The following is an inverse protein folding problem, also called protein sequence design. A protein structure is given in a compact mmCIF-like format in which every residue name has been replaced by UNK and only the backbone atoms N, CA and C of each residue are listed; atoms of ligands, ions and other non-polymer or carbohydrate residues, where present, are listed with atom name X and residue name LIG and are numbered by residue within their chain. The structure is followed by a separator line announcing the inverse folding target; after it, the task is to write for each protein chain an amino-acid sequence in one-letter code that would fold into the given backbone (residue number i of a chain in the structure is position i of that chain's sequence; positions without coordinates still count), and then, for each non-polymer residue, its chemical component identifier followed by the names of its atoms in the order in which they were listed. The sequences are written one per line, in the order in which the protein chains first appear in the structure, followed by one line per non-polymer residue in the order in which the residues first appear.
data_IF_228045210772
#
_entry.id   IF_228045210772
#
_cell.length_a   1.000
_cell.length_b   1.000
_cell.length_c   1.000
_cell.angle_alpha   90.00
_cell.angle_beta   90.00
_cell.angle_gamma   90.00
#
_symmetry.space_group_name_H-M   'P 1'
#
loop_
_entity.id
_entity.type
_entity.pdbx_description
1 polymer ?
#
# COMPACT_ATOMS: atom_id res chain seq x y z
N UNK A 1 -4.85 -36.05 43.98
CA UNK A 1 -5.42 -37.61 42.73
C UNK A 1 -4.12 -37.97 42.14
N UNK A 2 -3.77 -39.36 41.93
CA UNK A 2 -2.61 -39.72 41.29
C UNK A 2 -2.51 -39.76 39.84
N UNK A 3 -1.71 -39.46 39.33
CA UNK A 3 -1.89 -39.41 38.10
C UNK A 3 -1.72 -40.35 36.77
N UNK A 4 -2.26 -40.62 36.17
CA UNK A 4 -2.53 -41.85 35.22
C UNK A 4 -1.60 -41.27 33.85
N UNK A 5 0.05 -42.06 34.10
CA UNK A 5 0.32 -42.15 32.68
C UNK A 5 -0.25 -42.23 31.37
N UNK A 6 -0.87 -41.18 30.77
CA UNK A 6 -1.16 -41.64 29.08
C UNK A 6 -0.38 -42.75 28.19
N UNK A 7 1.23 -42.72 28.25
CA UNK A 7 1.92 -43.28 27.30
C UNK A 7 2.22 -44.66 28.06
N UNK A 8 2.08 -45.21 29.41
CA UNK A 8 2.37 -46.78 29.66
C UNK A 8 1.40 -46.91 30.94
N UNK A 9 0.30 -46.18 31.00
CA UNK A 9 -1.05 -46.65 32.50
C UNK A 9 -0.50 -46.46 33.65
N UNK A 10 0.80 -46.44 33.80
CA UNK A 10 1.38 -46.23 35.08
C UNK A 10 0.85 -45.04 36.16
N UNK A 11 0.81 -45.77 37.17
CA UNK A 11 -0.12 -44.27 38.35
C UNK A 11 1.05 -43.78 39.03
N UNK A 12 1.45 -42.23 38.48
CA UNK A 12 2.14 -41.88 39.56
C UNK A 12 1.65 -40.72 40.57
N UNK A 13 2.42 -40.31 41.67
CA UNK A 13 2.39 -39.82 42.67
C UNK A 13 1.95 -38.29 42.54
N UNK A 14 0.85 -37.55 42.96
CA UNK A 14 -0.16 -36.07 42.44
C UNK A 14 1.26 -35.35 42.17
N UNK A 15 2.55 -35.08 43.12
CA UNK A 15 3.67 -34.47 42.62
C UNK A 15 4.31 -34.10 41.60
N UNK A 16 3.97 -35.85 40.30
CA UNK A 16 4.69 -36.17 39.85
C UNK A 16 5.17 -35.12 38.44
N UNK A 17 5.78 -34.73 37.65
CA UNK A 17 6.23 -33.97 36.82
C UNK A 17 6.43 -35.06 35.68
N UNK A 18 7.08 -35.91 35.42
CA UNK A 18 7.11 -37.06 34.73
C UNK A 18 6.91 -38.21 35.52
N UNK A 19 6.26 -39.52 34.02
CA UNK A 19 6.55 -40.63 34.72
C UNK A 19 7.29 -41.48 34.70
N UNK A 20 7.20 -41.75 36.63
CA UNK A 20 8.64 -42.79 36.71
C UNK A 20 8.56 -43.94 35.92
N UNK A 21 8.13 -44.68 35.38
CA UNK A 21 8.12 -46.05 34.70
C UNK A 21 8.54 -45.79 33.12
N UNK A 22 7.82 -44.38 32.51
CA UNK A 22 8.84 -44.33 31.19
C UNK A 22 9.19 -43.05 30.32
N UNK A 23 9.57 -42.58 31.66
CA UNK A 23 9.78 -40.73 31.59
C UNK A 23 8.67 -39.59 31.26
N UNK A 24 7.73 -40.34 30.57
CA UNK A 24 6.95 -39.48 30.02
C UNK A 24 6.16 -37.84 30.42
N UNK A 25 6.29 -36.56 30.02
CA UNK A 25 6.30 -35.67 30.66
C UNK A 25 4.33 -35.74 30.91
N UNK A 26 4.43 -35.28 31.94
CA UNK A 26 2.88 -35.73 32.71
C UNK A 26 2.64 -33.73 32.73
N UNK A 27 1.81 -33.69 31.81
CA UNK A 27 1.27 -32.42 31.91
C UNK A 27 0.80 -31.70 33.30
N UNK A 28 1.48 -31.00 34.08
CA UNK A 28 1.00 -30.31 35.65
C UNK A 28 -0.43 -29.21 34.96
N UNK A 29 -1.24 -29.73 35.26
CA UNK A 29 -2.12 -28.21 35.29
C UNK A 29 -1.90 -27.77 35.82
N UNK A 30 -1.00 -26.68 35.42
CA UNK A 30 -0.43 -25.17 35.26
C UNK A 30 -2.26 -24.80 35.13
N UNK A 31 -3.15 -23.88 35.14
CA UNK A 31 -3.99 -23.26 34.79
C UNK A 31 -3.38 -22.85 33.77
N UNK A 32 -4.11 -23.43 32.43
CA UNK A 32 -4.10 -22.82 31.17
C UNK A 32 -3.76 -21.90 31.20
N UNK A 33 -2.81 -20.53 30.98
CA UNK A 33 -2.18 -19.22 31.39
C UNK A 33 -3.17 -19.09 29.83
N UNK A 34 -3.53 -17.71 29.95
CA UNK A 34 -5.15 -17.60 28.94
C UNK A 34 -4.50 -17.03 27.67
N UNK A 35 -4.87 -17.19 26.52
CA UNK A 35 -4.18 -18.01 25.58
C UNK A 35 -3.46 -16.58 25.29
N UNK A 36 -2.58 -16.19 24.70
CA UNK A 36 -1.92 -14.80 24.52
C UNK A 36 -2.93 -13.87 23.73
N UNK A 37 -2.94 -12.84 24.06
CA UNK A 37 -4.17 -11.67 23.44
C UNK A 37 -4.02 -12.29 21.86
N UNK A 38 -4.98 -12.33 21.09
CA UNK A 38 -5.21 -12.57 19.48
C UNK A 38 -4.39 -11.20 19.09
N UNK A 39 -3.20 -11.09 18.73
CA UNK A 39 -2.83 -9.94 17.96
C UNK A 39 -3.77 -9.16 17.05
N UNK A 40 -4.10 -8.09 16.83
CA UNK A 40 -4.97 -7.40 15.96
C UNK A 40 -4.03 -7.31 14.28
N UNK A 41 -5.28 -8.37 13.78
CA UNK A 41 -5.32 -7.93 11.98
C UNK A 41 -4.41 -6.62 11.72
N UNK A 42 -3.34 -7.45 10.62
CA UNK A 42 -3.26 -5.68 10.09
C UNK A 42 -3.78 -4.96 9.53
N UNK A 43 -5.03 -5.35 8.90
CA UNK A 43 -5.72 -4.13 8.12
C UNK A 43 -6.52 -3.53 9.53
N UNK A 44 -7.05 -4.29 10.54
CA UNK A 44 -7.40 -3.35 11.23
C UNK A 44 -6.36 -2.78 12.14
N UNK A 45 -5.00 -2.83 12.27
CA UNK A 45 -4.35 -1.86 12.60
C UNK A 45 -4.01 -0.74 11.67
N UNK A 46 -4.21 -1.22 10.85
CA UNK A 46 -3.68 -0.30 9.22
C UNK A 46 -5.13 0.92 9.32
N UNK A 47 -6.31 0.49 9.93
CA UNK A 47 -7.33 1.16 10.03
C UNK A 47 -7.81 1.78 11.18
N UNK A 48 -7.25 1.36 12.28
CA UNK A 48 -7.12 2.13 13.45
C UNK A 48 -6.17 3.45 13.01
N UNK A 49 -4.86 2.82 12.71
CA UNK A 49 -3.53 4.17 12.38
C UNK A 49 -4.45 5.67 12.03
N UNK A 50 -4.90 5.01 10.31
CA UNK A 50 -5.63 5.52 9.34
C UNK A 50 -6.77 6.76 10.21
N UNK A 51 -7.35 6.22 10.78
CA UNK A 51 -8.51 7.34 11.62
C UNK A 51 -8.35 7.66 12.57
N UNK A 52 -7.14 7.54 12.68
CA UNK A 52 -6.59 8.28 14.35
C UNK A 52 -5.86 9.37 13.65
N UNK A 53 -5.30 9.38 12.15
CA UNK A 53 -4.49 10.10 11.81
C UNK A 53 -4.97 10.55 10.83
N UNK A 54 -6.07 11.45 10.63
CA UNK A 54 -6.75 11.91 9.52
C UNK A 54 -6.44 12.75 8.31
N UNK A 55 -5.10 13.17 8.83
CA UNK A 55 -3.56 14.35 8.17
C UNK A 55 -3.02 13.65 7.32
N UNK A 56 -2.55 12.63 7.47
CA UNK A 56 -2.60 11.31 6.32
C UNK A 56 -3.29 11.43 4.54
N UNK A 57 -4.34 11.77 5.24
CA UNK A 57 -5.42 12.51 3.87
C UNK A 57 -4.76 13.42 2.90
N UNK A 58 -4.21 14.41 4.01
CA UNK A 58 -3.91 16.02 2.82
C UNK A 58 -2.96 15.73 1.84
N UNK A 59 -2.10 14.44 0.87
CA UNK A 59 -1.69 14.66 0.07
C UNK A 59 -2.85 14.53 -0.90
N UNK A 60 -2.81 13.53 -0.73
CA UNK A 60 -4.48 13.12 -1.53
C UNK A 60 -5.48 14.20 -1.90
N UNK A 61 -5.79 15.35 -1.13
CA UNK A 61 -6.61 16.34 -1.22
C UNK A 61 -5.86 16.98 -2.38
N UNK A 62 -4.74 17.62 -1.78
CA UNK A 62 -4.00 18.12 -2.69
C UNK A 62 -3.65 17.69 -4.30
N UNK A 63 -3.55 16.84 -4.17
CA UNK A 63 -3.57 15.92 -5.61
C UNK A 63 -5.11 16.25 -6.47
N UNK A 64 -6.17 15.71 -5.41
CA UNK A 64 -7.13 16.20 -6.11
C UNK A 64 -7.26 17.03 -6.73
N UNK A 65 -7.03 18.44 -5.66
CA UNK A 65 -7.32 19.95 -5.97
C UNK A 65 -6.43 19.96 -7.23
N UNK A 66 -5.19 19.65 -7.87
CA UNK A 66 -4.20 19.77 -8.83
C UNK A 66 -5.04 19.40 -10.12
N UNK A 67 -5.59 18.10 -9.84
CA UNK A 67 -5.89 17.45 -10.92
C UNK A 67 -7.48 18.08 -11.52
N UNK A 68 -8.29 18.73 -10.68
CA UNK A 68 -9.33 18.90 -10.82
C UNK A 68 -9.31 20.72 -11.86
N UNK A 69 -8.23 21.35 -11.14
CA UNK A 69 -7.99 22.42 -11.80
C UNK A 69 -7.02 22.50 -13.11
N UNK A 70 -6.13 21.27 -13.32
CA UNK A 70 -5.68 21.04 -14.50
C UNK A 70 -6.98 20.43 -15.30
N UNK A 71 -7.74 19.59 -15.21
CA UNK A 71 -8.64 19.17 -16.14
C UNK A 71 -9.49 20.56 -16.68
N UNK A 72 -10.25 21.09 -15.47
CA UNK A 72 -11.17 22.31 -15.66
C UNK A 72 -10.02 23.44 -17.05
N UNK A 73 -8.46 23.40 -16.82
CA UNK A 73 -7.97 24.32 -17.47
C UNK A 73 -7.95 23.78 -18.95
N UNK A 74 -7.08 22.88 -19.23
CA UNK A 74 -6.86 21.80 -20.37
C UNK A 74 -8.10 21.30 -21.24
N UNK A 75 -9.53 21.21 -20.33
CA UNK A 75 -11.23 20.96 -21.07
C UNK A 75 -11.43 22.36 -21.55
N UNK A 76 -11.41 23.62 -21.19
CA UNK A 76 -11.77 24.70 -21.65
C UNK A 76 -10.56 25.24 -22.89
N UNK A 77 -9.50 25.30 -22.57
CA UNK A 77 -8.77 25.35 -24.00
C UNK A 77 -9.18 24.24 -25.19
N UNK A 78 -9.29 23.03 -25.06
CA UNK A 78 -9.49 21.69 -25.56
C UNK A 78 -11.30 22.42 -26.31
N UNK A 79 -12.09 23.24 -25.59
CA UNK A 79 -13.42 23.16 -25.91
C UNK A 79 -13.23 24.39 -27.13
N UNK A 80 -12.41 25.54 -26.75
CA UNK A 80 -12.67 26.72 -27.06
C UNK A 80 -11.67 26.07 -28.84
N UNK A 81 -11.25 25.54 -28.83
CA UNK A 81 -10.28 25.29 -30.19
C UNK A 81 -11.52 24.80 -30.86
N UNK A 82 -12.37 23.86 -30.22
CA UNK A 82 -13.16 22.99 -30.87
C UNK A 82 -14.85 24.05 -31.62
N UNK A 83 -14.62 25.11 -31.00
CA UNK A 83 -16.04 26.25 -31.71
C UNK A 83 -14.46 26.61 -33.32
N UNK A 84 -13.67 26.62 -33.34
CA UNK A 84 -13.43 27.31 -34.28
C UNK A 84 -12.82 25.49 -35.31
N UNK A 85 -12.29 24.81 -35.04
CA UNK A 85 -12.34 23.71 -35.96
C UNK A 85 -12.11 22.30 -35.21
N UNK A 86 -12.93 21.14 -35.80
CA UNK A 86 -12.80 19.93 -35.41
C UNK A 86 -11.64 19.34 -35.65
N UNK A 87 -11.16 19.72 -36.22
CA UNK A 87 -9.33 18.85 -36.50
C UNK A 87 -9.05 19.58 -35.39
N UNK A 88 -8.71 20.75 -35.45
CA UNK A 88 -7.88 21.25 -34.29
C UNK A 88 -8.45 20.37 -32.99
N UNK A 89 -9.43 20.81 -32.99
CA UNK A 89 -10.01 20.07 -31.52
C UNK A 89 -9.46 18.72 -31.44
N UNK A 90 -9.34 17.61 -32.30
CA UNK A 90 -8.82 16.60 -32.05
C UNK A 90 -7.02 16.27 -31.70
N UNK A 91 -7.00 17.35 -32.06
CA UNK A 91 -5.27 17.55 -32.31
C UNK A 91 -4.67 17.80 -30.53
N UNK A 92 -5.35 19.15 -30.42
CA UNK A 92 -5.23 19.66 -29.03
C UNK A 92 -5.70 18.59 -27.62
N UNK A 93 -6.88 18.41 -28.33
CA UNK A 93 -7.44 16.87 -26.87
C UNK A 93 -7.24 15.82 -26.77
N UNK A 94 -5.89 15.21 -27.98
CA UNK A 94 -4.71 14.37 -27.85
C UNK A 94 -3.87 14.82 -26.95
N UNK A 95 -3.24 15.92 -27.36
CA UNK A 95 -1.99 16.75 -26.57
C UNK A 95 -2.69 17.25 -25.30
N UNK A 96 -3.27 17.45 -24.85
CA UNK A 96 -4.17 17.62 -23.61
C UNK A 96 -3.96 16.16 -22.81
N UNK A 97 -4.61 15.13 -23.61
CA UNK A 97 -4.87 14.13 -22.55
C UNK A 97 -3.68 13.48 -22.16
N UNK A 98 -2.16 13.70 -23.11
CA UNK A 98 -0.78 13.48 -22.73
C UNK A 98 -0.47 14.00 -21.91
N UNK A 99 -0.62 15.43 -22.06
CA UNK A 99 0.22 15.94 -20.80
C UNK A 99 -0.61 15.68 -19.92
N UNK A 100 -1.58 15.73 -19.38
CA UNK A 100 -2.73 15.11 -18.56
C UNK A 100 -2.50 14.41 -17.26
N UNK A 101 -2.09 12.82 -18.54
CA UNK A 101 -1.34 11.72 -18.04
C UNK A 101 0.16 11.51 -17.43
N UNK A 102 0.90 12.60 -18.15
CA UNK A 102 2.17 12.83 -17.45
C UNK A 102 2.11 13.14 -16.26
N UNK A 103 1.19 14.35 -16.00
CA UNK A 103 1.07 15.21 -14.79
C UNK A 103 0.73 14.25 -14.07
N UNK A 104 -0.36 13.97 -13.55
CA UNK A 104 -1.34 12.73 -13.01
C UNK A 104 -0.35 11.39 -12.71
N UNK A 105 0.44 11.04 -13.47
CA UNK A 105 1.35 9.69 -12.79
C UNK A 105 2.67 10.68 -11.96
N UNK A 106 2.92 11.77 -12.55
CA UNK A 106 3.90 12.34 -11.61
C UNK A 106 3.39 13.08 -10.32
N UNK A 107 2.37 13.15 -10.55
CA UNK A 107 1.60 13.45 -9.00
C UNK A 107 1.42 11.93 -7.98
N UNK A 108 0.58 11.26 -8.51
CA UNK A 108 1.07 9.86 -7.92
C UNK A 108 1.75 9.76 -7.06
N UNK A 109 2.97 9.32 -8.05
CA UNK A 109 3.98 9.18 -7.40
C UNK A 109 4.63 9.66 -6.19
N UNK A 110 4.25 11.21 -6.49
CA UNK A 110 5.05 12.03 -5.28
C UNK A 110 3.85 11.69 -4.06
N UNK A 111 2.54 11.75 -4.26
CA UNK A 111 1.52 11.40 -3.41
C UNK A 111 1.92 9.93 -2.42
N UNK A 112 1.70 9.09 -3.36
CA UNK A 112 2.00 7.65 -2.73
C UNK A 112 3.38 7.80 -1.68
N UNK A 113 4.69 8.48 -2.13
CA UNK A 113 5.82 8.42 -1.65
C UNK A 113 5.88 9.08 -0.46
N UNK A 114 5.19 10.31 -0.36
CA UNK A 114 4.90 11.27 0.64
C UNK A 114 3.61 11.08 1.83
N UNK A 115 2.96 9.70 1.19
CA UNK A 115 1.86 9.39 2.05
C UNK A 115 2.66 8.25 2.96
N UNK A 116 3.51 7.16 2.25
CA UNK A 116 4.17 6.23 3.29
C UNK A 116 5.24 6.86 3.98
N UNK A 117 5.79 7.94 4.25
CA UNK A 117 6.57 8.50 5.10
C UNK A 117 5.59 9.24 6.24
N UNK A 118 4.73 9.43 5.47
CA UNK A 118 3.13 10.20 6.92
C UNK A 118 2.97 8.53 7.61
N UNK A 119 2.70 7.80 6.41
CA UNK A 119 2.64 6.54 7.35
C UNK A 119 3.58 5.86 8.26
N UNK A 120 4.55 6.23 8.09
CA UNK A 120 5.91 5.57 9.39
C UNK A 120 5.91 6.55 10.32
N UNK A 121 5.53 7.69 10.36
CA UNK A 121 5.31 8.59 11.34
C UNK A 121 4.41 8.34 12.37
N UNK A 122 3.19 7.90 11.86
CA UNK A 122 2.02 7.58 12.32
C UNK A 122 2.21 6.35 13.01
N UNK A 123 2.93 5.11 12.66
CA UNK A 123 2.92 4.11 12.86
C UNK A 123 4.04 3.69 14.25
N UNK A 124 5.02 4.99 14.44
CA UNK A 124 5.88 5.29 15.28
C UNK A 124 5.37 6.44 16.24
N UNK A 125 4.03 6.58 16.47
CA UNK A 125 3.07 7.56 17.15
C UNK A 125 3.95 8.56 16.98
N UNK A 126 4.06 9.17 15.98
CA UNK A 126 4.49 10.22 15.93
C UNK A 126 3.54 11.69 14.81
N UNK A 127 3.32 12.27 15.40
CA UNK A 127 2.39 13.31 14.52
C UNK A 127 2.76 13.42 13.03
N UNK A 128 2.25 12.67 12.28
CA UNK A 128 2.51 12.77 10.69
C UNK A 128 2.88 14.35 9.99
N UNK A 129 3.63 14.82 9.70
CA UNK A 129 4.41 15.90 9.17
C UNK A 129 4.38 16.46 7.46
N UNK A 130 3.48 16.94 6.68
CA UNK A 130 3.15 16.58 5.37
C UNK A 130 4.71 17.51 4.96
N UNK A 131 5.22 18.70 5.34
CA UNK A 131 6.20 19.29 5.01
C UNK A 131 7.64 18.27 5.01
N UNK A 132 7.51 17.23 6.68
CA UNK A 132 8.77 16.89 6.97
C UNK A 132 8.94 15.35 5.82
N UNK A 133 7.84 14.92 5.81
CA UNK A 133 7.49 13.85 4.67
C UNK A 133 7.44 14.13 3.05
N UNK A 134 7.05 15.47 2.73
CA UNK A 134 7.53 15.48 1.66
C UNK A 134 8.75 15.45 1.07
N UNK A 135 9.85 16.70 2.07
CA UNK A 135 10.82 17.08 1.86
C UNK A 135 11.98 15.58 1.54
N UNK A 136 12.18 14.74 2.71
CA UNK A 136 12.23 12.98 2.51
C UNK A 136 11.67 12.43 0.83
N UNK A 137 10.60 12.51 0.74
CA UNK A 137 9.91 11.74 -0.35
C UNK A 137 10.77 12.37 -1.64
N UNK A 138 10.81 13.76 -1.70
CA UNK A 138 11.65 14.33 -2.63
C UNK A 138 13.10 14.05 -2.78
N UNK A 139 13.76 14.07 -1.76
CA UNK A 139 15.16 13.80 -1.32
C UNK A 139 15.42 12.13 -2.04
N UNK A 140 14.56 11.32 -1.82
CA UNK A 140 14.56 9.74 -2.51
C UNK A 140 13.54 9.60 -3.78
N UNK A 141 13.12 10.46 -4.22
CA UNK A 141 12.65 10.26 -5.78
C UNK A 141 13.42 9.79 -6.65
N UNK A 142 14.44 10.28 -6.79
CA UNK A 142 15.92 9.41 -7.84
C UNK A 142 15.93 8.10 -7.78
N UNK A 143 15.10 7.10 -5.86
CA UNK A 143 14.88 5.64 -6.01
C UNK A 143 14.50 5.07 -6.63
N UNK A 144 13.28 6.11 -7.06
CA UNK A 144 11.71 5.50 -7.56
C UNK A 144 12.36 5.76 -9.36
N UNK A 145 13.46 6.04 -9.94
CA UNK A 145 13.49 6.50 -11.16
C UNK A 145 13.21 5.47 -11.84
N UNK A 146 13.32 4.38 -11.74
CA UNK A 146 12.73 3.14 -12.94
C UNK A 146 10.60 3.11 -13.10
N UNK A 147 10.49 3.06 -11.60
CA UNK A 147 9.03 2.88 -12.01
C UNK A 147 8.22 4.32 -12.21
N UNK A 148 8.90 5.45 -11.95
CA UNK A 148 8.11 6.16 -12.40
C UNK A 148 8.53 6.73 -14.03
N UNK A 149 9.48 6.28 -14.86
CA UNK A 149 9.82 6.02 -16.34
C UNK A 149 8.58 5.20 -16.85
N UNK A 150 8.26 3.56 -16.07
CA UNK A 150 7.33 2.88 -16.30
C UNK A 150 5.89 3.77 -16.35
N UNK A 151 5.49 4.39 -14.91
CA UNK A 151 4.47 4.74 -15.35
C UNK A 151 4.08 6.46 -16.05
N UNK A 152 5.26 7.01 -16.53
CA UNK A 152 5.25 7.96 -17.14
C UNK A 152 4.76 7.60 -18.98
N UNK A 153 5.22 6.39 -18.94
CA UNK A 153 5.53 5.88 -20.46
C UNK A 153 3.84 4.98 -20.35
N UNK A 154 3.59 4.60 -19.14
CA UNK A 154 1.92 3.97 -19.16
C UNK A 154 1.20 5.52 -19.65
N UNK A 155 1.30 6.57 -18.84
CA UNK A 155 0.38 7.59 -18.89
C UNK A 155 0.14 8.30 -20.18
N UNK A 156 1.47 8.08 -21.24
CA UNK A 156 1.12 8.76 -22.39
C UNK A 156 0.85 7.56 -23.13
N UNK A 157 0.91 6.26 -23.01
CA UNK A 157 0.21 5.26 -23.20
C UNK A 157 -1.63 5.55 -23.08
N UNK A 158 -1.88 5.83 -21.96
CA UNK A 158 -2.89 6.13 -21.34
C UNK A 158 -4.04 7.31 -22.05
N UNK A 159 -3.01 8.72 -22.31
CA UNK A 159 -3.20 9.43 -23.50
C UNK A 159 -3.89 9.28 -24.67
N UNK A 160 -3.08 8.69 -25.26
CA UNK A 160 -3.29 8.08 -27.05
C UNK A 160 -4.52 7.05 -26.70
N UNK A 161 -4.65 6.10 -25.56
CA UNK A 161 -5.14 5.26 -26.15
C UNK A 161 -6.65 5.41 -25.47
N UNK A 162 -7.57 5.93 -26.56
CA UNK A 162 -8.84 5.86 -26.10
C UNK A 162 -9.33 4.42 -25.25
N UNK A 163 -8.93 3.71 -25.61
CA UNK A 163 -9.81 2.00 -24.69
C UNK A 163 -9.12 2.38 -23.12
N UNK A 164 -9.92 3.02 -22.44
CA UNK A 164 -9.89 3.22 -21.08
C UNK A 164 -9.69 1.90 -19.89
N UNK A 165 -10.13 1.06 -20.48
CA UNK A 165 -10.75 -0.21 -19.64
C UNK A 165 -9.28 -1.15 -19.60
N UNK A 166 -8.49 -1.44 -20.23
CA UNK A 166 -7.02 -2.52 -19.93
C UNK A 166 -6.41 -2.09 -19.32
N UNK A 167 -5.60 -0.74 -20.03
CA UNK A 167 -4.33 0.32 -19.76
C UNK A 167 -4.42 0.66 -18.17
N UNK A 168 -6.18 1.40 -17.50
CA UNK A 168 -6.39 1.41 -16.38
C UNK A 168 -5.76 -0.06 -15.27
N UNK A 169 -6.39 -0.71 -15.62
CA UNK A 169 -5.54 -1.99 -15.00
C UNK A 169 -3.96 -2.04 -14.76
N UNK A 170 -3.31 -2.08 -15.94
CA UNK A 170 -1.95 -2.00 -16.13
C UNK A 170 -1.38 -1.07 -15.19
N UNK A 171 -1.97 0.03 -15.10
CA UNK A 171 -1.46 1.39 -13.85
C UNK A 171 -1.59 0.96 -12.76
N UNK A 172 -2.67 0.04 -12.91
CA UNK A 172 -3.09 -0.05 -11.11
C UNK A 172 -2.48 -1.48 -10.71
N UNK A 173 -1.63 -2.25 -11.49
CA UNK A 173 -0.40 -2.83 -11.10
C UNK A 173 0.57 -2.31 -10.91
N UNK A 174 0.99 -1.87 -11.75
CA UNK A 174 2.19 -0.80 -11.75
C UNK A 174 2.45 -0.13 -9.92
N UNK A 175 1.08 0.35 -10.12
CA UNK A 175 0.68 0.99 -8.99
C UNK A 175 0.75 0.52 -7.41
N UNK A 176 0.62 -1.07 -7.61
CA UNK A 176 1.28 -2.05 -6.50
C UNK A 176 2.71 -1.53 -6.05
N UNK A 177 3.35 -1.93 -7.13
CA UNK A 177 4.63 -2.18 -6.96
C UNK A 177 5.40 -1.15 -6.47
N UNK A 178 4.75 0.32 -7.04
CA UNK A 178 5.13 1.34 -6.82
C UNK A 178 4.61 1.79 -4.72
N UNK A 179 3.67 1.36 -4.28
CA UNK A 179 3.57 1.42 -2.71
C UNK A 179 4.89 0.70 -2.37
N UNK A 180 5.22 -0.79 -2.68
CA UNK A 180 6.24 -1.81 -2.20
C UNK A 180 7.42 -0.99 -2.25
N UNK A 181 7.70 -0.50 -3.11
CA UNK A 181 9.02 -0.11 -3.34
C UNK A 181 9.08 0.97 -2.74
N UNK A 182 8.10 2.26 -2.57
CA UNK A 182 8.17 3.15 -1.60
C UNK A 182 8.32 2.48 -0.21
N UNK A 183 7.49 1.77 0.75
CA UNK A 183 7.87 1.42 1.78
C UNK A 183 8.95 1.27 2.02
N UNK A 184 9.16 -0.06 0.89
CA UNK A 184 10.86 -0.51 1.19
C UNK A 184 12.26 0.27 1.35
N UNK A 185 11.73 1.77 0.66
CA UNK A 185 13.09 3.13 0.51
C UNK A 185 12.46 3.53 1.85
N UNK A 186 11.13 3.61 2.33
CA UNK A 186 11.21 4.34 3.53
C UNK A 186 11.62 3.47 4.93
N UNK A 187 11.56 2.36 4.72
CA UNK A 187 12.48 0.99 5.35
C UNK A 187 14.07 1.30 4.82
N UNK A 188 14.49 2.32 4.37
CA UNK A 188 15.76 1.79 3.90
C UNK A 188 16.47 0.97 3.60
N UNK A 189 15.48 0.29 2.35
CA UNK A 189 15.36 -0.72 2.00
C UNK A 189 15.49 -0.44 0.28
N UNK A 190 16.63 -0.90 -0.69
CA UNK A 190 16.48 -0.57 -1.82
C UNK A 190 15.73 -1.95 -2.76
N UNK A 191 14.19 -2.06 -3.11
CA UNK A 191 14.05 -2.92 -3.85
C UNK A 191 13.59 -2.77 -5.48
N UNK A 192 14.55 -3.66 -6.04
CA UNK A 192 14.43 -3.80 -7.91
C UNK A 192 12.96 -4.26 -8.11
N UNK A 193 12.62 -4.13 -9.13
CA UNK A 193 11.20 -4.28 -9.56
C UNK A 193 10.97 -5.90 -9.09
N UNK A 194 12.27 -6.61 -9.52
CA UNK A 194 11.96 -8.35 -9.67
C UNK A 194 11.68 -8.94 -8.47
N UNK A 195 12.53 -8.58 -7.33
CA UNK A 195 12.15 -8.61 -5.89
C UNK A 195 11.05 -7.62 -5.49
N UNK A 196 10.15 -6.86 -5.97
CA UNK A 196 8.91 -6.40 -5.53
C UNK A 196 8.30 -7.14 -6.09
N UNK A 197 7.65 -8.00 -6.84
CA UNK A 197 7.14 -9.04 -7.69
C UNK A 197 7.12 -10.12 -6.67
N UNK A 198 8.72 -10.64 -6.64
CA UNK A 198 8.92 -11.57 -5.65
C UNK A 198 8.67 -11.67 -4.02
N UNK A 199 8.70 -10.38 -3.92
CA UNK A 199 8.17 -10.22 -2.50
C UNK A 199 6.27 -10.26 -2.50
N UNK A 200 5.99 -9.51 -3.26
CA UNK A 200 4.20 -9.38 -3.47
C UNK A 200 3.49 -10.78 -3.25
N UNK A 201 4.20 -11.76 -4.43
CA UNK A 201 3.82 -13.33 -4.17
C UNK A 201 4.02 -14.07 -3.51
N UNK A 202 5.01 -13.82 -2.11
CA UNK A 202 5.36 -14.30 -1.10
C UNK A 202 4.43 -13.42 -0.49
N UNK A 203 4.50 -12.12 -0.01
CA UNK A 203 3.11 -11.51 0.83
C UNK A 203 1.39 -12.46 0.65
N UNK A 204 1.15 -12.53 -0.69
CA UNK A 204 0.32 -13.14 -1.13
C UNK A 204 -0.53 -14.42 -0.19
N UNK A 205 0.89 -15.20 -0.60
CA UNK A 205 0.93 -16.66 0.52
C UNK A 205 0.62 -16.46 1.77
N UNK A 206 1.14 -15.58 2.61
CA UNK A 206 1.47 -15.00 3.74
C UNK A 206 0.06 -14.71 4.51
N UNK A 207 -0.42 -13.91 3.13
CA UNK A 207 -1.98 -13.02 3.77
C UNK A 207 -2.00 -12.33 3.12
N UNK A 208 -3.06 -13.41 2.32
CA UNK A 208 -4.07 -13.14 0.84
C UNK A 208 -4.68 -12.08 0.91
N UNK A 209 -5.33 -11.93 2.22
CA UNK A 209 -6.45 -10.72 2.14
C UNK A 209 -5.65 -9.40 2.12
N UNK A 210 -4.54 -9.18 3.03
CA UNK A 210 -3.69 -8.02 2.95
C UNK A 210 -3.56 -7.71 1.55
N UNK A 211 -2.99 -8.77 0.83
CA UNK A 211 -2.13 -8.64 -0.17
C UNK A 211 -3.31 -8.02 -1.16
N UNK A 212 -4.43 -8.57 -1.54
CA UNK A 212 -5.46 -8.52 -2.26
C UNK A 212 -6.18 -6.91 -2.05
N UNK A 213 -6.55 -6.64 -0.59
CA UNK A 213 -7.07 -5.46 -0.36
C UNK A 213 -5.63 -4.48 -0.89
N UNK A 214 -4.15 -4.55 -0.61
CA UNK A 214 -3.13 -3.56 -1.36
C UNK A 214 -3.54 -3.52 -3.33
N UNK A 215 -4.15 -4.24 -3.62
CA UNK A 215 -3.86 -4.41 -5.24
C UNK A 215 -5.76 -3.90 -5.45
N UNK A 216 -6.53 -4.33 -4.79
CA UNK A 216 -7.74 -3.06 -4.95
C UNK A 216 -7.31 -1.72 -4.64
N UNK A 217 -6.70 -1.63 -3.47
CA UNK A 217 -6.63 -0.18 -3.26
C UNK A 217 -5.47 0.61 -3.81
N UNK A 218 -4.66 -0.20 -5.16
CA UNK A 218 -3.85 0.41 -5.91
C UNK A 218 -4.95 0.83 -7.36
N UNK A 219 -5.66 -0.28 -7.47
CA UNK A 219 -6.61 -0.05 -8.67
C UNK A 219 -7.26 0.88 -8.17
N UNK A 220 -8.31 1.59 -6.61
CA UNK A 220 -8.83 2.01 -7.00
C UNK A 220 -8.57 3.53 -6.78
N UNK A 221 -7.18 3.86 -6.27
CA UNK A 221 -6.32 4.91 -6.46
C UNK A 221 -6.37 5.65 -7.51
N UNK A 222 -6.89 4.98 -9.20
CA UNK A 222 -6.78 5.87 -9.68
C UNK A 222 -8.06 6.63 -10.21
N UNK A 223 -9.08 6.27 -9.02
CA UNK A 223 -10.22 6.92 -9.61
C UNK A 223 -10.32 8.52 -8.33
N UNK A 224 -10.00 9.64 -8.82
CA UNK A 224 -9.36 11.08 -8.13
C UNK A 224 -10.56 10.95 -7.16
N UNK A 225 -11.80 10.70 -6.70
CA UNK A 225 -12.83 10.77 -5.51
C UNK A 225 -12.02 9.67 -4.42
N UNK A 226 -11.81 8.37 -5.08
CA UNK A 226 -11.97 7.51 -4.29
C UNK A 226 -10.28 7.08 -3.53
N UNK A 227 -9.08 8.08 -4.44
CA UNK A 227 -8.27 8.40 -3.87
C UNK A 227 -7.52 9.09 -2.87
N UNK A 228 -8.66 9.80 -2.15
CA UNK A 228 -8.84 10.34 -1.26
C UNK A 228 -8.48 9.49 -0.11
N UNK A 229 -8.96 8.08 0.18
CA UNK A 229 -9.38 6.75 1.25
C UNK A 229 -8.18 5.96 0.83
N UNK A 230 -8.37 5.81 -0.31
CA UNK A 230 -7.40 4.48 -1.17
C UNK A 230 -5.58 4.89 -0.99
N UNK A 231 -5.47 5.73 -1.26
CA UNK A 231 -3.81 6.00 -1.12
C UNK A 231 -3.23 5.80 0.37
N UNK A 232 -4.22 6.71 1.51
CA UNK A 232 -3.74 6.58 3.06
C UNK A 232 -3.66 5.01 3.32
N UNK A 233 -5.16 4.78 2.72
CA UNK A 233 -5.16 3.10 3.68
C UNK A 233 -4.26 2.03 3.20
N UNK A 234 -3.60 2.00 1.82
CA UNK A 234 -3.15 1.12 0.91
C UNK A 234 -1.63 1.31 1.59
N UNK A 235 -0.98 2.59 1.55
CA UNK A 235 0.39 3.07 2.25
C UNK A 235 0.67 2.76 3.51
N UNK A 236 -0.20 3.02 4.53
CA UNK A 236 -0.50 2.33 5.84
C UNK A 236 -0.46 0.72 5.68
N UNK A 237 -0.88 0.26 4.73
CA UNK A 237 -1.28 -1.27 5.14
C UNK A 237 0.27 -1.75 4.42
N UNK A 238 0.72 -1.17 2.73
CA UNK A 238 1.72 -1.97 2.46
C UNK A 238 3.23 -1.63 3.39
N UNK A 239 3.40 -0.27 3.84
CA UNK A 239 4.15 0.03 5.20
C UNK A 239 4.70 -1.56 6.28
N UNK A 240 3.49 -1.48 6.61
CA UNK A 240 3.11 -2.50 7.87
C UNK A 240 3.50 -3.60 7.58
N UNK A 241 3.24 -4.23 6.38
CA UNK A 241 3.45 -5.66 5.46
C UNK A 241 4.72 -6.18 5.17
N UNK A 242 5.32 -4.90 4.52
CA UNK A 242 6.68 -4.88 4.08
C UNK A 242 7.12 -5.08 5.06
N UNK A 243 6.99 -3.83 6.33
CA UNK A 243 8.36 -4.15 7.44
C UNK A 243 8.13 -5.45 8.64
N UNK A 244 6.96 -6.11 8.58
CA UNK A 244 6.65 -7.31 9.34
C UNK A 244 7.16 -8.47 8.29
N UNK A 245 7.02 -8.56 6.92
CA UNK A 245 7.38 -9.86 6.74
C UNK A 245 8.92 -9.63 5.87
N UNK A 246 9.67 -8.56 5.66
CA UNK A 246 10.97 -8.72 5.12
C UNK A 246 11.90 -8.89 6.45
#
# INVERSE_FOLDING_TARGET
MPKQCPRCGYVNVDTANYCLNCGYQLLSSYPLSAPPPSQPSRTTLAFDIFTRNLSIIVPAVIMLIIEIVLVAILGAITAGVGLISPIAFTVVGLISSIILSIISSILFIGTVHTTVYMAQDAIRNVQPNLNASFYSARSSLSRLSVIAVILVVLGILLGISRSLTLTWIIVGLVGVLLYIISASIVLNRTMTITEAINWYSRAFNQDAISSLIILIGSIISLIPVLNLFAIPYTSILTYLMVRDIS
#
